data_IF_671948436919
#
_entry.id   IF_671948436919
#
_cell.length_a   1.000
_cell.length_b   1.000
_cell.length_c   1.000
_cell.angle_alpha   90.00
_cell.angle_beta   90.00
_cell.angle_gamma   90.00
#
_symmetry.space_group_name_H-M   'P 1'
#
loop_
_entity.id
_entity.type
_entity.pdbx_description
1 polymer ?
#
# COMPACT_ATOMS: atom_id res chain seq x y z
N UNK A 1 -4.74 -17.85 -0.68
CA UNK A 1 -3.25 -19.08 -2.01
C UNK A 1 -3.37 -17.97 -3.41
N UNK A 2 -3.67 -17.28 -3.31
CA UNK A 2 -3.58 -16.45 -5.16
C UNK A 2 -2.72 -15.55 -5.17
N UNK A 3 -1.94 -15.10 -4.02
CA UNK A 3 -0.96 -13.97 -4.02
C UNK A 3 0.53 -14.26 -4.67
N UNK A 4 0.35 -15.68 -4.59
CA UNK A 4 1.85 -16.56 -5.26
C UNK A 4 2.25 -17.12 -6.38
N UNK A 5 1.56 -17.25 -7.32
CA UNK A 5 1.38 -17.59 -8.27
C UNK A 5 2.06 -15.97 -9.55
N UNK A 6 1.88 -14.68 -9.23
CA UNK A 6 2.56 -14.06 -10.70
C UNK A 6 4.30 -13.96 -10.44
N UNK A 7 4.59 -14.70 -9.81
CA UNK A 7 6.54 -14.36 -9.89
C UNK A 7 7.10 -15.29 -10.55
N UNK A 8 6.53 -15.48 -11.66
CA UNK A 8 7.70 -16.54 -12.50
C UNK A 8 8.03 -15.83 -13.96
N UNK A 9 8.25 -14.83 -13.96
CA UNK A 9 8.90 -13.82 -14.92
C UNK A 9 9.23 -12.42 -14.39
N UNK A 10 10.34 -12.96 -14.00
CA UNK A 10 11.51 -11.52 -14.39
C UNK A 10 11.84 -10.90 -13.27
N UNK A 11 11.56 -10.99 -11.94
CA UNK A 11 12.06 -10.04 -10.86
C UNK A 11 13.20 -10.86 -10.30
N UNK A 12 14.16 -10.49 -10.18
CA UNK A 12 15.59 -11.05 -9.85
C UNK A 12 15.22 -11.32 -8.04
N UNK A 13 15.84 -12.85 -7.70
CA UNK A 13 15.49 -13.69 -6.77
C UNK A 13 15.94 -12.90 -5.37
N UNK A 14 16.01 -11.75 -5.03
CA UNK A 14 16.79 -11.51 -4.05
C UNK A 14 15.54 -10.22 -2.83
N UNK A 15 14.54 -9.84 -3.57
CA UNK A 15 13.44 -9.31 -3.00
C UNK A 15 12.84 -10.28 -2.03
N UNK A 16 12.32 -11.30 -2.75
CA UNK A 16 11.66 -12.93 -2.17
C UNK A 16 12.50 -13.26 -0.67
N UNK A 17 13.62 -13.37 -0.51
CA UNK A 17 14.27 -13.09 0.88
C UNK A 17 13.49 -12.40 2.22
N UNK A 18 13.32 -11.25 1.95
CA UNK A 18 13.21 -10.04 2.87
C UNK A 18 11.47 -10.12 3.16
N UNK A 19 10.94 -10.24 2.07
CA UNK A 19 9.66 -10.55 2.63
C UNK A 19 8.55 -12.13 2.51
N UNK A 20 8.38 -12.18 3.82
CA UNK A 20 7.59 -13.67 3.85
C UNK A 20 6.63 -13.49 5.92
N UNK A 21 5.84 -14.57 5.70
CA UNK A 21 5.19 -14.48 6.75
C UNK A 21 5.61 -16.19 7.34
N UNK A 22 5.61 -15.80 8.67
CA UNK A 22 5.58 -16.78 9.73
C UNK A 22 4.56 -16.91 10.56
N UNK A 23 3.54 -18.45 10.44
CA UNK A 23 2.66 -18.53 11.36
C UNK A 23 2.73 -19.01 12.98
N UNK A 24 3.42 -18.26 13.77
CA UNK A 24 3.55 -18.54 14.88
C UNK A 24 2.41 -19.77 15.71
N UNK A 25 1.37 -19.16 15.88
CA UNK A 25 0.21 -20.47 16.36
C UNK A 25 -0.85 -20.20 15.46
N UNK A 26 -1.73 -21.27 15.45
CA UNK A 26 -2.76 -21.36 15.42
C UNK A 26 -4.28 -21.50 16.07
N UNK A 27 -4.91 -20.97 16.71
CA UNK A 27 -6.10 -21.40 17.57
C UNK A 27 -6.64 -22.85 17.32
N UNK A 28 -7.16 -23.62 17.93
CA UNK A 28 -7.53 -24.82 17.66
C UNK A 28 -9.32 -24.77 17.63
N UNK A 29 -9.69 -23.49 18.57
CA UNK A 29 -10.75 -23.48 19.07
C UNK A 29 -12.03 -22.46 17.44
N UNK A 30 -11.21 -21.84 17.27
CA UNK A 30 -11.48 -20.22 16.32
C UNK A 30 -10.94 -20.42 14.93
N UNK A 31 -9.45 -20.77 14.75
CA UNK A 31 -8.78 -21.02 13.32
C UNK A 31 -8.03 -19.65 13.47
N UNK A 32 -7.94 -18.59 14.63
CA UNK A 32 -7.74 -16.93 14.79
C UNK A 32 -5.96 -17.73 14.31
N UNK A 33 -4.75 -16.72 14.34
CA UNK A 33 -3.57 -17.44 13.64
C UNK A 33 -3.04 -16.21 14.74
N UNK A 34 -2.01 -16.04 15.01
CA UNK A 34 -0.58 -15.06 15.25
C UNK A 34 0.41 -15.14 14.68
N UNK A 35 1.00 -14.71 14.62
CA UNK A 35 2.06 -14.82 13.54
C UNK A 35 2.71 -13.67 13.51
N UNK A 36 4.28 -13.29 12.08
CA UNK A 36 4.93 -12.11 12.16
C UNK A 36 4.97 -12.02 10.15
N UNK A 37 4.82 -11.21 9.96
CA UNK A 37 5.06 -10.25 8.59
C UNK A 37 6.68 -10.15 8.28
N UNK A 38 7.59 -10.50 7.61
CA UNK A 38 8.95 -10.14 8.00
C UNK A 38 8.72 -9.01 6.62
N UNK A 39 9.32 -7.92 6.51
CA UNK A 39 9.67 -6.90 5.30
C UNK A 39 10.51 -5.99 5.28
N UNK A 40 11.35 -5.88 4.36
CA UNK A 40 12.65 -4.81 4.33
C UNK A 40 12.53 -3.84 5.38
N UNK A 41 11.51 -3.47 5.49
CA UNK A 41 11.39 -1.93 6.79
C UNK A 41 11.25 -2.67 8.44
N UNK A 42 11.12 -3.95 8.48
CA UNK A 42 11.04 -4.83 9.60
C UNK A 42 9.93 -5.65 10.05
N UNK A 43 9.77 -5.88 11.16
CA UNK A 43 8.75 -7.09 11.30
C UNK A 43 7.44 -6.56 11.67
N UNK A 44 6.29 -7.06 11.17
CA UNK A 44 4.74 -6.39 11.75
C UNK A 44 4.19 -8.20 12.36
N UNK A 45 4.01 -8.13 14.16
CA UNK A 45 3.14 -8.97 14.26
C UNK A 45 1.62 -8.90 14.00
N UNK A 46 1.40 -10.08 13.94
CA UNK A 46 -0.19 -10.27 13.15
C UNK A 46 -0.84 -10.61 14.21
N UNK A 47 -2.14 -10.11 14.31
CA UNK A 47 -2.68 -9.22 13.71
C UNK A 47 -2.44 -8.01 14.02
N UNK A 48 -2.02 -6.92 13.27
CA UNK A 48 -2.03 -5.64 13.71
C UNK A 48 -3.13 -4.56 12.95
N UNK A 49 -3.68 -3.35 13.51
CA UNK A 49 -3.85 -2.77 12.89
C UNK A 49 -2.91 -1.84 12.48
N UNK A 50 -3.78 -1.10 11.56
CA UNK A 50 -2.44 -0.42 10.36
C UNK A 50 -2.93 1.26 10.08
N UNK A 51 -2.69 2.15 11.09
CA UNK A 51 -3.06 3.47 10.89
C UNK A 51 -2.97 4.19 9.54
N UNK A 52 -4.14 4.72 9.56
CA UNK A 52 -4.16 4.93 8.29
C UNK A 52 -3.18 6.37 7.45
N UNK A 53 -2.15 6.42 6.89
CA UNK A 53 -1.85 7.92 6.08
C UNK A 53 -2.33 8.20 4.57
N UNK A 54 -3.62 8.65 4.48
CA UNK A 54 -3.98 8.38 3.13
C UNK A 54 -3.41 9.72 1.94
N UNK A 55 -2.46 10.71 2.67
CA UNK A 55 -1.89 11.58 2.26
C UNK A 55 -0.05 11.20 2.39
N UNK A 56 0.55 10.48 3.17
CA UNK A 56 1.35 10.30 3.30
C UNK A 56 1.56 10.70 4.60
N UNK A 57 0.84 10.75 5.64
CA UNK A 57 0.49 11.49 6.67
C UNK A 57 -0.54 10.80 7.99
N UNK A 58 -0.49 10.35 8.74
CA UNK A 58 -1.68 9.96 9.94
C UNK A 58 -2.00 11.08 10.27
N UNK A 59 -3.58 11.27 10.34
CA UNK A 59 -3.50 12.77 10.48
C UNK A 59 -3.73 13.39 11.64
N UNK A 60 -2.59 14.24 12.00
CA UNK A 60 -2.74 15.15 13.68
C UNK A 60 -1.69 14.10 14.42
N UNK A 61 -0.93 12.96 13.65
CA UNK A 61 -0.09 12.05 14.31
C UNK A 61 1.36 12.21 13.59
N UNK A 62 2.16 12.56 14.13
CA UNK A 62 3.53 12.92 13.68
C UNK A 62 4.23 10.96 13.77
N UNK A 63 5.39 10.52 12.95
CA UNK A 63 5.83 9.71 12.39
C UNK A 63 6.33 9.34 14.00
N UNK A 64 7.32 10.09 14.67
CA UNK A 64 7.49 9.62 16.42
C UNK A 64 6.68 9.17 17.31
N UNK A 65 5.77 9.72 16.71
CA UNK A 65 3.93 9.54 17.58
C UNK A 65 3.55 8.11 17.34
N UNK A 66 3.73 8.12 15.63
CA UNK A 66 3.28 6.64 15.57
C UNK A 66 4.26 5.34 15.91
N UNK A 67 5.44 5.59 16.11
CA UNK A 67 6.53 4.64 16.73
C UNK A 67 6.20 4.61 18.63
N UNK A 68 5.95 5.48 19.23
CA UNK A 68 5.60 5.68 20.38
C UNK A 68 4.62 4.61 21.00
N UNK A 69 3.35 4.99 20.21
CA UNK A 69 1.84 4.17 20.54
C UNK A 69 2.37 2.77 20.19
N UNK A 70 3.35 2.28 19.24
CA UNK A 70 3.74 0.77 19.20
C UNK A 70 3.35 0.69 17.68
N UNK A 71 3.09 1.39 17.05
CA UNK A 71 2.66 0.95 15.34
C UNK A 71 3.66 0.49 14.55
N UNK A 72 3.48 -0.68 14.26
CA UNK A 72 4.38 -0.95 13.51
C UNK A 72 4.58 -1.42 12.14
N UNK A 73 3.18 -1.25 11.72
CA UNK A 73 2.71 -0.62 10.08
C UNK A 73 1.76 0.05 9.87
N UNK A 74 2.09 0.91 8.56
CA UNK A 74 1.19 2.03 8.47
C UNK A 74 0.50 2.22 6.70
N UNK A 75 -0.68 1.98 6.72
CA UNK A 75 -1.20 1.97 5.69
C UNK A 75 -1.34 3.53 4.22
N UNK A 76 -0.76 3.57 2.62
CA UNK A 76 -1.04 4.62 2.07
C UNK A 76 -2.13 4.10 1.55
N UNK A 77 -2.42 5.35 1.00
CA UNK A 77 -3.89 5.02 -0.29
C UNK A 77 -3.26 5.44 -1.59
N UNK A 78 -3.01 4.37 -2.51
CA UNK A 78 -2.21 4.72 -3.58
C UNK A 78 -2.93 5.47 -4.65
N UNK A 79 -4.50 5.45 -4.55
CA UNK A 79 -5.25 6.26 -5.37
C UNK A 79 -5.18 7.96 -5.52
N UNK A 80 -5.26 8.01 -3.85
CA UNK A 80 -5.14 9.76 -3.02
C UNK A 80 -3.65 9.82 -3.39
N UNK A 81 -2.41 9.75 -3.23
CA UNK A 81 -1.10 10.25 -3.85
C UNK A 81 -1.03 9.64 -5.03
N UNK A 82 -1.58 9.22 -6.04
CA UNK A 82 -1.70 9.62 -7.33
C UNK A 82 -1.98 10.59 -7.74
N UNK A 83 -3.18 11.26 -7.47
CA UNK A 83 -4.32 12.34 -7.47
C UNK A 83 -3.08 13.41 -7.13
N UNK A 84 -2.43 13.35 -5.68
CA UNK A 84 -1.72 14.41 -5.05
C UNK A 84 -0.92 13.91 -3.87
N UNK A 85 0.51 14.20 -4.56
CA UNK A 85 0.75 15.31 -5.12
C UNK A 85 1.18 14.76 -6.50
N UNK A 86 0.96 13.19 -6.87
CA UNK A 86 1.34 12.29 -8.03
C UNK A 86 2.49 11.41 -7.72
N UNK A 87 2.91 10.02 -8.00
CA UNK A 87 3.29 9.31 -7.54
C UNK A 87 4.74 9.81 -8.27
N UNK A 88 4.82 10.28 -9.28
CA UNK A 88 6.11 10.69 -9.74
C UNK A 88 6.81 11.59 -8.82
N UNK A 89 6.18 12.78 -8.12
CA UNK A 89 6.94 13.57 -6.92
C UNK A 89 7.13 12.60 -5.84
N UNK A 90 6.69 11.81 -5.25
CA UNK A 90 7.18 10.77 -4.24
C UNK A 90 8.03 9.67 -4.44
N UNK A 91 8.00 9.04 -5.54
CA UNK A 91 9.35 8.31 -6.17
C UNK A 91 10.46 9.51 -6.09
N UNK A 92 10.08 10.66 -6.71
CA UNK A 92 11.75 11.80 -7.13
C UNK A 92 12.02 12.41 -5.64
N UNK A 93 11.02 12.09 -4.24
CA UNK A 93 11.24 12.38 -3.31
C UNK A 93 12.48 11.27 -2.12
N UNK A 94 11.84 9.63 -3.28
CA UNK A 94 13.07 8.38 -2.82
C UNK A 94 12.15 7.81 -2.11
N UNK A 95 10.52 8.17 -2.74
CA UNK A 95 9.37 6.97 -2.17
C UNK A 95 8.99 7.65 -0.84
N UNK A 96 7.96 6.41 -0.31
CA UNK A 96 6.58 6.89 0.50
C UNK A 96 7.71 7.09 2.06
N UNK A 97 8.81 6.41 2.41
CA UNK A 97 9.78 6.39 3.57
C UNK A 97 10.37 7.49 3.77
N UNK A 98 10.82 7.78 2.56
CA UNK A 98 11.47 9.41 2.73
C UNK A 98 10.50 10.46 2.72
N UNK A 99 9.54 10.54 2.20
CA UNK A 99 8.61 11.52 1.93
C UNK A 99 7.96 11.45 2.83
N UNK A 100 7.47 10.68 3.79
CA UNK A 100 6.81 10.59 4.90
C UNK A 100 7.62 10.56 6.47
N UNK A 101 8.97 10.50 6.23
CA UNK A 101 9.73 10.20 7.35
C UNK A 101 9.76 8.88 8.04
N UNK A 102 9.06 8.03 7.31
CA UNK A 102 9.06 6.87 8.46
C UNK A 102 9.55 5.57 7.84
N UNK A 103 10.34 5.26 8.78
CA UNK A 103 11.27 3.80 8.42
C UNK A 103 10.75 2.72 8.94
N UNK A 104 9.95 2.67 9.35
CA UNK A 104 9.22 1.01 9.54
C UNK A 104 8.10 0.86 8.20
N UNK A 105 7.22 -0.68 7.92
CA UNK A 105 6.72 -1.58 7.05
C UNK A 105 5.45 -0.27 6.60
N UNK A 106 5.41 -0.57 5.66
CA UNK A 106 4.13 0.68 4.64
C UNK A 106 3.47 -0.03 3.67
N UNK A 107 2.16 -0.47 3.61
CA UNK A 107 1.84 -1.32 3.11
C UNK A 107 0.74 -0.09 2.13
N UNK A 108 0.87 -0.08 0.91
CA UNK A 108 -0.02 0.25 -0.13
C UNK A 108 -1.58 -0.45 -0.86
N UNK A 109 -2.11 0.24 -0.77
CA UNK A 109 -3.73 -0.52 -1.63
C UNK A 109 -3.41 -0.52 -2.65
N UNK A 110 -4.33 -1.31 -3.51
CA UNK A 110 -4.43 -0.52 -5.39
C UNK A 110 -5.13 0.37 -5.22
N UNK A 111 -5.79 1.44 -5.00
CA UNK A 111 -6.25 2.28 -5.74
C UNK A 111 -7.67 1.96 -6.24
N UNK A 112 -8.36 0.61 -6.74
CA UNK A 112 -9.23 0.41 -7.38
C UNK A 112 -10.82 0.00 -6.34
N UNK A 113 -10.87 0.76 -5.20
CA UNK A 113 -11.97 0.84 -4.18
C UNK A 113 -12.10 2.16 -4.17
N UNK A 114 -11.18 3.03 -4.00
CA UNK A 114 -11.28 4.89 -4.17
C UNK A 114 -12.29 5.01 -5.33
N UNK A 115 -11.53 4.66 -6.58
CA UNK A 115 -11.98 4.29 -7.79
C UNK A 115 -13.98 4.37 -8.01
N UNK A 116 -14.01 3.08 -7.46
CA UNK A 116 -15.45 2.51 -7.11
C UNK A 116 -16.25 3.36 -6.43
N UNK A 117 -15.22 3.80 -5.18
CA UNK A 117 -16.64 4.35 -4.00
C UNK A 117 -16.60 6.17 -4.10
N UNK A 118 -15.60 6.68 -4.58
CA UNK A 118 -15.61 7.98 -4.90
C UNK A 118 -15.88 8.54 -6.59
N UNK A 119 -15.88 7.66 -7.44
CA UNK A 119 -16.29 7.73 -8.31
C UNK A 119 -18.06 7.95 -8.65
N UNK A 120 -18.71 9.04 -9.50
CA UNK A 120 -20.06 9.95 -8.98
C UNK A 120 -20.05 8.95 -10.48
N UNK A 121 -19.28 9.25 -11.34
CA UNK A 121 -19.42 8.92 -13.18
C UNK A 121 -17.87 8.11 -13.45
N UNK A 122 -17.85 6.54 -13.68
CA UNK A 122 -17.34 6.01 -14.11
C UNK A 122 -17.96 4.94 -15.14
N UNK A 123 -16.62 4.32 -16.07
CA UNK A 123 -16.69 3.34 -17.10
C UNK A 123 -15.97 2.60 -16.83
N UNK A 124 -16.40 1.68 -16.86
CA UNK A 124 -15.51 0.18 -16.56
C UNK A 124 -15.39 -0.56 -17.48
N UNK A 125 -14.45 -0.67 -18.32
CA UNK A 125 -14.21 -2.38 -19.15
C UNK A 125 -13.19 -2.67 -18.91
N UNK A 126 -12.92 -3.90 -19.50
CA UNK A 126 -11.59 -5.25 -19.37
C UNK A 126 -10.09 -4.67 -19.30
N UNK A 127 -9.89 -3.44 -20.03
CA UNK A 127 -8.66 -2.95 -19.72
C UNK A 127 -8.48 -2.10 -18.59
N UNK A 128 -9.94 -1.94 -17.76
CA UNK A 128 -9.55 -0.82 -17.23
C UNK A 128 -10.79 -0.29 -16.51
N UNK A 129 -10.59 0.89 -15.46
CA UNK A 129 -11.38 2.19 -15.26
C UNK A 129 -11.56 3.73 -15.78
N UNK A 130 -12.02 4.47 -16.59
CA UNK A 130 -12.01 6.01 -16.76
C UNK A 130 -13.27 6.65 -15.96
N UNK A 131 -12.81 7.53 -15.42
CA UNK A 131 -13.35 8.12 -14.30
C UNK A 131 -12.94 9.84 -14.29
N UNK A 132 -13.92 10.49 -13.03
CA UNK A 132 -13.17 11.56 -13.11
C UNK A 132 -12.17 12.09 -11.48
N UNK A 133 -11.60 12.88 -11.90
CA UNK A 133 -10.75 13.17 -10.84
C UNK A 133 -11.52 14.27 -9.82
N UNK A 134 -11.52 13.41 -8.44
CA UNK A 134 -11.99 14.38 -7.13
C UNK A 134 -11.57 15.44 -6.78
N UNK A 135 -10.13 15.85 -7.65
CA UNK A 135 -9.58 17.06 -7.25
C UNK A 135 -9.89 18.25 -8.26
N UNK A 136 -9.55 17.68 -9.61
CA UNK A 136 -9.99 18.88 -10.55
C UNK A 136 -10.89 18.80 -11.42
N UNK A 137 -11.74 17.55 -11.39
CA UNK A 137 -12.17 16.53 -12.41
C UNK A 137 -12.17 16.59 -13.77
N UNK A 138 -10.73 16.03 -14.11
CA UNK A 138 -10.00 15.93 -15.32
C UNK A 138 -10.42 14.58 -15.87
N UNK A 139 -10.61 13.98 -16.55
CA UNK A 139 -10.64 12.44 -17.20
C UNK A 139 -9.76 11.51 -16.72
N UNK A 140 -9.95 10.77 -15.90
CA UNK A 140 -8.59 9.76 -15.82
C UNK A 140 -8.61 8.02 -16.34
N UNK A 141 -7.88 7.47 -16.74
CA UNK A 141 -7.92 5.98 -16.67
C UNK A 141 -7.40 4.95 -15.99
N UNK A 142 -7.41 4.36 -14.73
CA UNK A 142 -6.78 3.69 -14.40
C UNK A 142 -7.04 2.22 -14.51
N UNK A 143 -5.94 1.63 -15.26
CA UNK A 143 -5.51 0.21 -15.60
C UNK A 143 -4.85 -0.57 -14.50
N UNK A 144 -5.01 -2.16 -14.25
CA UNK A 144 -4.10 -2.71 -13.50
C UNK A 144 -2.55 -2.53 -13.57
N UNK A 145 -2.24 -2.82 -14.84
CA UNK A 145 -0.74 -2.06 -14.66
C UNK A 145 -0.62 -0.64 -14.38
N UNK A 146 -1.48 -0.11 -14.71
CA UNK A 146 -0.92 1.53 -14.06
C UNK A 146 -1.15 1.62 -12.45
N UNK A 147 -2.12 0.97 -12.08
CA UNK A 147 -2.38 0.56 -10.70
C UNK A 147 -0.75 0.32 -10.21
N UNK A 148 -0.11 -1.06 -10.45
CA UNK A 148 1.44 -1.33 -10.17
C UNK A 148 2.42 -0.60 -10.22
N UNK A 149 2.63 0.03 -11.50
CA UNK A 149 3.33 1.05 -11.45
C UNK A 149 3.28 2.73 -10.82
N UNK A 150 1.99 2.78 -10.34
CA UNK A 150 1.97 3.73 -9.76
C UNK A 150 2.64 3.19 -7.82
N UNK A 151 2.30 2.52 -7.87
CA UNK A 151 2.64 1.23 -6.14
C UNK A 151 4.24 1.52 -6.10
N UNK A 152 4.87 0.71 -7.36
CA UNK A 152 6.52 0.91 -7.92
C UNK A 152 6.77 2.19 -7.22
N UNK A 153 6.74 3.40 -7.61
CA UNK A 153 6.77 4.62 -7.69
C UNK A 153 6.71 5.04 -6.26
N UNK A 154 5.68 4.38 -5.10
CA UNK A 154 5.51 4.66 -4.10
C UNK A 154 6.46 4.32 -3.20
N UNK A 155 7.16 2.99 -3.56
CA UNK A 155 8.02 2.18 -2.85
C UNK A 155 7.50 1.72 -1.52
N UNK A 156 6.59 1.79 -1.51
CA UNK A 156 5.74 0.89 0.01
C UNK A 156 6.50 -1.09 0.07
N UNK A 157 6.34 -1.91 0.79
CA UNK A 157 7.26 -2.84 1.22
C UNK A 157 6.15 -4.27 0.31
#
# INVERSE_FOLDING_TARGET
MAIFSYNRQGYRGDIMKDFWYECKHVCKQTGARYGILHTPHGDVETPMFMPVGTLATVKGISPEQLKEMGSQVVLANTYHLWLRPGSDIVRDAGGLHQFMNYDGPILTDSGGFQVFSLGKTRKIEEEGVTFKSIVDGSKLFLSPEKSIAIQEDLGAD
#
